data_IF_794582803126
#
_entry.id   IF_794582803126
#
_cell.length_a   1.000
_cell.length_b   1.000
_cell.length_c   1.000
_cell.angle_alpha   90.00
_cell.angle_beta   90.00
_cell.angle_gamma   90.00
#
_symmetry.space_group_name_H-M   'P 1'
#
loop_
_entity.id
_entity.type
_entity.pdbx_description
1 polymer ?
#
# COMPACT_ATOMS: atom_id res chain seq x y z
N UNK A 1 29.09 -6.68 -68.36
CA UNK A 1 29.33 -8.09 -68.05
C UNK A 1 29.25 -8.60 -65.93
N UNK A 2 28.65 -9.32 -66.11
CA UNK A 2 27.81 -10.74 -66.16
C UNK A 2 26.41 -9.99 -66.65
N UNK A 3 25.38 -10.65 -67.11
CA UNK A 3 24.72 -11.91 -67.70
C UNK A 3 23.44 -12.19 -66.54
N UNK A 4 22.18 -11.85 -66.96
CA UNK A 4 21.09 -12.13 -67.30
C UNK A 4 21.38 -13.92 -67.41
N UNK A 5 19.91 -14.60 -66.70
CA UNK A 5 18.98 -15.46 -67.10
C UNK A 5 18.20 -16.46 -65.81
N UNK A 6 17.04 -16.31 -66.33
CA UNK A 6 15.78 -16.86 -66.07
C UNK A 6 16.22 -18.55 -64.95
N UNK A 7 14.70 -19.24 -64.44
CA UNK A 7 13.46 -19.13 -65.36
C UNK A 7 12.61 -19.75 -64.09
N UNK A 8 10.79 -19.62 -64.62
CA UNK A 8 9.91 -20.46 -63.83
C UNK A 8 9.89 -21.67 -64.09
N UNK A 9 9.16 -22.75 -63.40
CA UNK A 9 8.81 -23.89 -63.96
C UNK A 9 7.58 -24.06 -62.33
N UNK A 10 6.35 -24.46 -63.49
CA UNK A 10 5.11 -25.27 -62.55
C UNK A 10 4.97 -26.65 -63.06
N UNK A 11 5.28 -27.02 -62.08
CA UNK A 11 4.85 -28.69 -62.14
C UNK A 11 3.41 -29.01 -60.96
N UNK A 12 2.87 -29.56 -60.84
CA UNK A 12 1.81 -29.86 -60.00
C UNK A 12 1.94 -31.50 -60.18
N UNK A 13 1.64 -32.50 -58.87
CA UNK A 13 1.20 -33.76 -59.05
C UNK A 13 0.73 -34.26 -57.76
N UNK A 14 -0.13 -34.81 -57.69
CA UNK A 14 -1.50 -35.47 -56.88
C UNK A 14 -0.69 -36.94 -56.05
N UNK A 15 -1.20 -37.54 -55.18
CA UNK A 15 -2.02 -38.67 -54.72
C UNK A 15 -0.43 -40.01 -53.96
N UNK A 16 -0.93 -40.20 -53.22
CA UNK A 16 -1.28 -41.17 -52.90
C UNK A 16 0.29 -42.66 -52.30
N UNK A 17 -0.05 -42.71 -50.84
CA UNK A 17 0.11 -43.64 -49.80
C UNK A 17 0.99 -44.79 -50.01
N UNK A 18 2.09 -45.10 -48.74
CA UNK A 18 1.84 -45.82 -48.16
C UNK A 18 3.07 -46.08 -47.30
N UNK A 19 2.91 -46.37 -45.89
CA UNK A 19 3.84 -47.01 -44.82
C UNK A 19 5.53 -47.07 -44.90
N UNK A 20 5.93 -46.47 -43.86
CA UNK A 20 7.22 -46.17 -43.71
C UNK A 20 7.24 -45.49 -41.99
N UNK A 21 7.02 -46.65 -40.74
CA UNK A 21 6.95 -46.47 -39.14
C UNK A 21 8.81 -45.86 -39.45
N UNK A 22 9.47 -44.51 -39.57
CA UNK A 22 10.44 -44.51 -38.67
C UNK A 22 9.96 -43.88 -37.52
N UNK A 23 10.26 -44.65 -36.43
CA UNK A 23 9.87 -44.36 -34.91
C UNK A 23 10.96 -43.21 -35.08
N UNK A 24 10.98 -41.83 -35.03
CA UNK A 24 11.76 -41.22 -34.31
C UNK A 24 11.35 -40.71 -32.88
N UNK A 25 12.81 -41.57 -32.36
CA UNK A 25 12.64 -41.35 -30.82
C UNK A 25 13.38 -39.70 -30.96
N UNK A 26 12.17 -38.56 -30.33
CA UNK A 26 12.15 -37.29 -30.18
C UNK A 26 12.54 -37.33 -28.72
N UNK A 27 13.72 -37.22 -28.11
CA UNK A 27 14.47 -36.74 -27.15
C UNK A 27 13.15 -36.15 -26.28
N UNK A 28 12.52 -36.05 -25.39
CA UNK A 28 11.92 -35.41 -24.36
C UNK A 28 12.73 -35.14 -23.49
N UNK A 29 13.70 -33.77 -23.93
CA UNK A 29 14.14 -33.15 -23.04
C UNK A 29 12.72 -32.42 -22.07
N UNK A 30 12.41 -32.55 -21.33
CA UNK A 30 11.92 -32.25 -20.24
C UNK A 30 12.56 -30.78 -19.33
N UNK A 31 13.77 -30.54 -20.00
CA UNK A 31 13.80 -29.22 -19.26
C UNK A 31 12.65 -27.94 -19.39
N UNK A 32 11.96 -28.13 -18.37
CA UNK A 32 11.18 -26.85 -18.17
C UNK A 32 11.86 -25.71 -18.19
N UNK A 33 11.85 -24.98 -18.82
CA UNK A 33 12.78 -23.68 -18.67
C UNK A 33 12.78 -23.23 -17.26
N UNK A 34 13.35 -23.32 -16.28
CA UNK A 34 13.60 -22.64 -14.68
C UNK A 34 13.07 -21.60 -15.22
N UNK A 35 12.37 -21.09 -14.36
CA UNK A 35 11.65 -19.70 -14.61
C UNK A 35 12.48 -19.24 -14.21
N UNK A 36 12.30 -17.36 -14.67
CA UNK A 36 13.49 -16.45 -13.69
C UNK A 36 12.66 -16.44 -12.84
N UNK A 37 14.04 -16.31 -11.64
CA UNK A 37 13.92 -15.65 -10.38
C UNK A 37 13.43 -14.58 -10.33
N UNK A 38 12.29 -14.02 -9.53
CA UNK A 38 11.84 -13.18 -9.60
C UNK A 38 12.39 -12.12 -8.28
N UNK A 39 12.84 -11.11 -8.08
CA UNK A 39 13.04 -10.48 -6.35
C UNK A 39 11.84 -9.75 -6.65
N UNK A 40 12.02 -10.34 -4.42
CA UNK A 40 10.58 -9.39 -4.18
C UNK A 40 11.28 -8.56 -3.33
N UNK A 41 10.45 -7.42 -3.87
CA UNK A 41 11.93 -6.47 -3.12
C UNK A 41 10.64 -5.17 -2.47
N UNK A 42 10.59 -5.19 -1.11
CA UNK A 42 9.95 -4.14 -0.17
C UNK A 42 9.60 -2.96 -0.75
N UNK A 43 8.87 -2.28 -0.44
CA UNK A 43 8.94 -0.49 -0.75
C UNK A 43 7.77 -0.28 0.20
N UNK A 44 8.26 0.98 0.48
CA UNK A 44 6.78 2.05 1.37
C UNK A 44 6.06 2.56 0.17
N UNK A 45 4.89 2.18 0.37
CA UNK A 45 3.97 3.68 -0.77
C UNK A 45 3.44 4.71 0.14
N UNK A 46 3.53 5.46 -1.31
CA UNK A 46 3.07 7.08 -1.07
C UNK A 46 1.44 6.93 -0.86
N UNK A 47 1.26 6.05 -0.93
CA UNK A 47 -0.52 6.44 -0.40
C UNK A 47 -1.04 5.15 -0.01
N UNK A 48 -2.05 5.26 1.18
CA UNK A 48 -2.94 3.79 1.58
C UNK A 48 -3.49 3.18 0.25
N UNK A 49 -3.37 2.29 0.71
CA UNK A 49 -3.83 1.47 -0.42
C UNK A 49 -4.42 0.23 -0.34
N UNK A 50 -4.78 -0.47 0.45
CA UNK A 50 -5.08 -1.66 0.93
C UNK A 50 -6.38 -2.08 1.34
N UNK A 51 -7.03 -1.50 2.13
CA UNK A 51 -8.64 -1.59 2.32
C UNK A 51 -9.24 -0.84 1.61
N UNK A 52 -10.85 -0.99 1.35
CA UNK A 52 -11.94 -0.31 0.84
C UNK A 52 -11.78 1.29 1.10
N UNK A 53 -11.70 1.38 2.49
CA UNK A 53 -11.43 3.19 2.74
C UNK A 53 -10.51 3.74 2.23
N UNK A 54 -9.47 3.34 1.90
CA UNK A 54 -7.95 3.63 1.26
C UNK A 54 -8.33 3.76 -0.53
N UNK A 55 -9.26 2.99 -0.93
CA UNK A 55 -9.47 3.19 -2.08
C UNK A 55 -10.61 4.02 -2.44
N UNK A 56 -11.49 4.15 -1.54
CA UNK A 56 -12.62 5.50 -1.66
C UNK A 56 -12.14 6.87 -1.18
N UNK A 57 -11.01 6.67 -0.47
CA UNK A 57 -10.62 8.43 0.24
C UNK A 57 -9.23 8.83 -0.93
N UNK A 58 -8.82 7.54 -1.51
CA UNK A 58 -7.49 7.96 -2.79
C UNK A 58 -7.85 7.93 -3.73
N UNK A 59 -8.33 6.66 -4.71
CA UNK A 59 -9.34 6.49 -5.60
C UNK A 59 -10.20 7.64 -6.36
N UNK A 60 -9.93 7.37 -7.66
CA UNK A 60 -10.87 8.46 -8.15
C UNK A 60 -11.99 6.96 -9.52
N UNK A 61 -11.01 5.97 -9.94
CA UNK A 61 -11.75 5.14 -10.31
C UNK A 61 -11.27 3.55 -10.21
N UNK A 62 -12.10 2.67 -10.19
CA UNK A 62 -12.08 1.29 -10.25
C UNK A 62 -12.51 0.94 -11.21
N UNK A 63 -11.47 -0.10 -12.15
CA UNK A 63 -11.38 -0.34 -13.33
C UNK A 63 -11.01 -2.02 -13.64
N UNK A 64 -11.42 -2.77 -14.54
CA UNK A 64 -11.21 -3.90 -14.92
C UNK A 64 -9.98 -3.41 -15.91
N UNK A 65 -8.68 -3.72 -16.01
CA UNK A 65 -7.99 -3.36 -17.25
C UNK A 65 -7.30 -4.50 -17.82
N UNK A 66 -7.07 -4.01 -19.33
CA UNK A 66 -5.66 -5.59 -19.62
C UNK A 66 -4.23 -4.84 -19.91
N UNK A 67 -3.44 -5.64 -19.53
CA UNK A 67 -1.90 -5.13 -20.15
C UNK A 67 -2.11 -5.58 -21.33
N UNK A 68 -1.81 -5.11 -21.99
CA UNK A 68 -1.68 -4.99 -23.97
C UNK A 68 -0.31 -5.32 -24.29
N UNK A 69 0.55 -4.42 -23.75
CA UNK A 69 1.94 -4.23 -23.86
C UNK A 69 3.03 -3.77 -23.10
N UNK A 70 4.45 -3.82 -22.95
CA UNK A 70 5.10 -3.62 -22.28
C UNK A 70 6.75 -3.16 -22.99
N UNK A 71 7.37 -2.13 -22.78
CA UNK A 71 8.43 -1.08 -22.71
C UNK A 71 9.37 -1.28 -22.04
N UNK A 72 10.63 -1.48 -21.97
CA UNK A 72 12.00 -0.98 -21.00
C UNK A 72 12.20 0.58 -20.83
N UNK A 73 12.49 1.03 -20.00
CA UNK A 73 12.78 2.38 -20.22
C UNK A 73 14.32 2.29 -20.18
N UNK A 74 15.44 3.56 -20.58
CA UNK A 74 16.30 3.38 -20.59
C UNK A 74 17.07 3.38 -19.32
N UNK A 75 18.03 2.51 -18.97
CA UNK A 75 18.82 2.72 -17.94
C UNK A 75 19.55 4.09 -17.48
N UNK A 76 19.68 4.96 -16.18
CA UNK A 76 20.34 5.88 -16.75
C UNK A 76 21.72 6.15 -16.99
N UNK A 77 22.72 7.05 -17.51
CA UNK A 77 24.15 6.85 -17.78
C UNK A 77 25.08 6.43 -17.03
N UNK A 78 24.55 6.77 -15.10
CA UNK A 78 25.19 6.46 -14.50
C UNK A 78 25.47 4.69 -14.34
N UNK A 79 24.04 3.75 -14.56
CA UNK A 79 23.51 2.42 -14.46
C UNK A 79 24.63 2.15 -15.53
N UNK A 80 24.14 2.32 -16.90
CA UNK A 80 25.00 1.74 -17.49
C UNK A 80 26.59 1.69 -17.50
N UNK A 81 26.93 2.96 -16.87
CA UNK A 81 28.86 3.26 -16.87
C UNK A 81 28.98 2.21 -15.39
N UNK A 82 28.22 1.60 -14.43
CA UNK A 82 28.20 0.62 -13.31
C UNK A 82 28.43 -0.69 -14.03
N UNK A 83 27.62 -1.04 -15.58
CA UNK A 83 27.23 -2.01 -16.21
C UNK A 83 26.05 -2.71 -14.88
N UNK A 84 25.19 -2.05 -13.87
CA UNK A 84 24.43 -2.58 -13.35
C UNK A 84 23.45 -1.59 -13.13
N UNK A 85 22.26 -2.01 -12.13
CA UNK A 85 20.88 -1.00 -11.62
C UNK A 85 19.93 -1.52 -11.92
N UNK A 86 19.27 -0.49 -12.50
CA UNK A 86 17.29 -0.61 -12.48
C UNK A 86 17.03 -0.46 -13.84
N UNK A 87 15.68 -0.82 -14.31
CA UNK A 87 15.26 -0.58 -15.51
C UNK A 87 13.97 -0.99 -15.05
N UNK A 88 13.26 0.54 -15.10
CA UNK A 88 11.99 0.71 -15.23
C UNK A 88 10.80 -0.21 -16.13
N UNK A 89 9.57 0.11 -16.39
CA UNK A 89 8.95 -0.45 -17.56
C UNK A 89 7.70 0.16 -18.05
N UNK A 90 7.70 0.67 -19.15
CA UNK A 90 6.01 1.48 -19.58
C UNK A 90 5.26 0.08 -20.05
N UNK A 91 4.14 0.13 -18.81
CA UNK A 91 3.19 -0.74 -19.78
C UNK A 91 1.84 -0.17 -20.11
N UNK A 92 1.41 -0.46 -21.33
CA UNK A 92 0.26 -0.06 -22.46
C UNK A 92 -1.12 -0.85 -21.31
N UNK A 93 -2.34 0.02 -21.07
CA UNK A 93 -3.23 -0.85 -20.92
C UNK A 93 -4.76 -0.42 -21.55
N UNK A 94 -5.30 -1.57 -22.01
CA UNK A 94 -6.98 -1.08 -22.45
C UNK A 94 -7.96 -0.66 -21.07
N UNK A 95 -8.49 0.25 -20.96
CA UNK A 95 -9.87 0.51 -19.49
C UNK A 95 -11.05 -0.64 -20.07
N UNK A 96 -11.04 -1.15 -19.27
CA UNK A 96 -12.43 -2.09 -20.05
C UNK A 96 -13.44 -1.25 -18.97
N UNK A 97 -14.17 -2.02 -17.92
CA UNK A 97 -15.25 -1.73 -17.40
C UNK A 97 -14.63 -0.95 -15.47
N UNK A 98 -15.70 0.08 -16.06
CA UNK A 98 -15.28 0.73 -14.86
C UNK A 98 -16.63 0.15 -13.85
N UNK A 99 -15.80 -0.44 -12.83
CA UNK A 99 -16.30 -1.08 -11.59
C UNK A 99 -16.81 0.29 -10.60
N UNK A 100 -16.17 0.76 -10.28
CA UNK A 100 -16.67 2.12 -9.30
C UNK A 100 -15.96 3.30 -9.52
N UNK A 101 -16.82 4.43 -9.04
CA UNK A 101 -16.32 5.63 -9.92
C UNK A 101 -16.72 7.08 -8.05
N UNK A 102 -15.54 7.53 -7.76
CA UNK A 102 -16.06 8.76 -6.74
C UNK A 102 -16.54 9.78 -7.43
N UNK A 103 -17.92 10.69 -6.58
CA UNK A 103 -18.17 11.21 -7.01
C UNK A 103 -17.74 12.65 -7.46
N UNK A 104 -17.43 12.77 -8.86
CA UNK A 104 -17.01 13.91 -9.14
C UNK A 104 -15.34 13.97 -9.93
N UNK A 105 -14.72 12.45 -10.07
CA UNK A 105 -14.14 12.01 -10.44
C UNK A 105 -13.89 12.29 -12.06
N UNK A 106 -12.47 12.33 -12.43
CA UNK A 106 -12.65 12.75 -13.68
C UNK A 106 -12.60 11.27 -14.33
N UNK A 107 -13.18 11.21 -15.77
CA UNK A 107 -13.28 9.63 -16.45
C UNK A 107 -11.78 9.22 -17.39
N UNK A 108 -11.32 8.39 -17.00
CA UNK A 108 -10.29 7.99 -17.51
C UNK A 108 -9.90 7.78 -19.02
N UNK A 109 -9.17 7.78 -19.85
CA UNK A 109 -8.98 7.70 -21.28
C UNK A 109 -9.19 5.83 -21.76
N UNK A 110 -9.48 5.49 -22.44
CA UNK A 110 -10.13 4.13 -23.09
C UNK A 110 -8.48 3.39 -23.11
N UNK A 111 -7.69 4.10 -23.11
CA UNK A 111 -6.15 3.64 -22.92
C UNK A 111 -4.83 4.42 -21.85
N UNK A 112 -4.46 3.63 -21.34
CA UNK A 112 -3.70 4.14 -20.10
C UNK A 112 -2.06 3.75 -20.47
N UNK A 113 -1.13 4.16 -19.96
CA UNK A 113 0.07 3.87 -19.98
C UNK A 113 1.19 4.03 -18.04
N UNK A 114 1.08 3.03 -18.12
CA UNK A 114 2.13 3.29 -16.45
C UNK A 114 3.26 2.64 -16.62
N UNK A 115 3.89 3.55 -15.56
CA UNK A 115 5.38 2.91 -15.51
C UNK A 115 5.38 2.66 -14.02
N UNK A 116 5.87 1.18 -14.28
CA UNK A 116 5.84 0.20 -12.94
C UNK A 116 7.60 -0.75 -13.14
N UNK A 117 7.97 -1.50 -12.37
CA UNK A 117 8.65 -2.13 -12.03
C UNK A 117 9.26 -3.05 -13.27
N UNK A 118 10.60 -2.58 -13.97
CA UNK A 118 10.66 -3.83 -14.59
C UNK A 118 12.17 -4.80 -14.16
N UNK A 119 13.25 -4.79 -14.02
CA UNK A 119 14.48 -5.33 -13.66
C UNK A 119 15.35 -4.75 -12.88
N UNK A 120 16.03 -5.65 -12.37
CA UNK A 120 17.47 -5.09 -11.93
C UNK A 120 18.20 -5.74 -12.80
N UNK A 121 19.24 -5.33 -13.42
CA UNK A 121 20.43 -5.92 -14.08
C UNK A 121 21.64 -5.91 -14.10
N UNK A 122 22.19 -6.41 -14.38
CA UNK A 122 23.72 -7.02 -14.19
C UNK A 122 24.67 -7.30 -15.52
N UNK A 123 25.47 -6.44 -15.99
CA UNK A 123 25.72 -6.92 -17.12
C UNK A 123 24.80 -6.79 -18.41
N UNK A 124 25.06 -8.46 -19.30
CA UNK A 124 23.62 -8.75 -19.55
C UNK A 124 22.53 -9.59 -18.96
N UNK A 125 22.59 -9.77 -17.73
CA UNK A 125 21.50 -10.66 -17.03
C UNK A 125 20.84 -9.28 -16.20
N UNK A 126 19.29 -9.93 -17.03
CA UNK A 126 18.39 -9.49 -16.24
C UNK A 126 17.18 -10.31 -15.18
N UNK A 127 17.11 -9.46 -14.08
CA UNK A 127 16.15 -10.31 -13.47
C UNK A 127 14.79 -9.74 -12.83
N UNK A 128 13.63 -9.86 -13.11
CA UNK A 128 12.34 -9.39 -12.80
C UNK A 128 12.50 -9.43 -11.07
N UNK A 129 11.71 -7.95 -11.23
CA UNK A 129 11.46 -7.28 -9.93
C UNK A 129 9.81 -6.94 -9.79
N UNK A 130 9.00 -7.64 -8.63
CA UNK A 130 8.07 -7.45 -7.92
C UNK A 130 7.86 -6.64 -6.72
N UNK A 131 7.62 -5.97 -6.48
CA UNK A 131 7.11 -5.47 -5.38
C UNK A 131 6.21 -6.99 -4.53
N UNK A 132 6.55 -6.59 -3.48
CA UNK A 132 5.98 -7.61 -1.97
C UNK A 132 4.40 -7.09 -2.11
N UNK A 133 3.67 -8.29 -2.53
CA UNK A 133 1.81 -8.55 -2.21
C UNK A 133 1.60 -7.11 -3.42
N UNK A 134 2.19 -7.46 -4.51
CA UNK A 134 1.94 -6.50 -5.85
C UNK A 134 1.93 -7.63 -6.88
N UNK A 135 0.94 -7.18 -8.29
CA UNK A 135 0.64 -7.81 -8.89
C UNK A 135 1.91 -7.08 -9.94
N UNK A 136 2.81 -7.20 -11.01
CA UNK A 136 3.34 -6.82 -11.98
C UNK A 136 2.64 -6.02 -12.37
N UNK A 137 1.67 -6.49 -13.25
CA UNK A 137 0.99 -6.05 -14.47
C UNK A 137 1.51 -6.18 -15.58
N UNK A 138 1.45 -7.52 -16.12
CA UNK A 138 2.05 -8.86 -17.11
C UNK A 138 1.45 -8.58 -18.18
N UNK A 139 1.82 -8.42 -19.48
CA UNK A 139 1.35 -8.36 -20.55
C UNK A 139 0.27 -9.58 -20.73
N UNK A 140 -1.02 -9.45 -21.62
CA UNK A 140 -1.73 -10.84 -21.47
C UNK A 140 -2.55 -10.72 -20.33
N UNK A 141 -2.41 -10.29 -19.44
CA UNK A 141 -3.30 -10.24 -18.09
C UNK A 141 -4.48 -9.41 -17.66
N UNK A 142 -5.47 -9.71 -17.00
CA UNK A 142 -6.13 -9.08 -16.77
C UNK A 142 -6.74 -8.47 -15.45
N UNK A 143 -6.65 -7.16 -14.92
CA UNK A 143 -6.30 -6.64 -13.11
C UNK A 143 -7.78 -6.34 -13.23
N UNK A 144 -7.74 -5.91 -11.41
CA UNK A 144 -8.87 -4.82 -11.14
C UNK A 144 -7.85 -3.47 -10.28
N UNK A 145 -7.97 -2.68 -11.07
CA UNK A 145 -7.03 -1.28 -10.95
C UNK A 145 -7.65 -0.24 -9.79
N UNK A 146 -7.45 0.32 -8.88
CA UNK A 146 -7.99 1.67 -9.15
C UNK A 146 -6.94 2.67 -9.18
N UNK A 147 -7.56 3.69 -9.67
CA UNK A 147 -6.76 4.79 -10.75
C UNK A 147 -6.42 5.86 -10.29
N UNK A 148 -6.05 6.68 -10.18
CA UNK A 148 -6.30 8.15 -9.91
C UNK A 148 -5.28 9.02 -10.56
N UNK A 149 -6.30 10.52 -11.08
CA UNK A 149 -5.42 11.23 -12.07
C UNK A 149 -4.34 12.34 -10.93
N UNK A 150 -3.17 12.40 -11.28
CA UNK A 150 -2.23 13.21 -10.60
C UNK A 150 -2.53 14.68 -11.51
N UNK A 151 -1.90 15.83 -10.25
CA UNK A 151 -1.79 16.80 -10.40
C UNK A 151 -1.52 17.64 -12.00
N UNK A 152 -0.48 16.73 -12.19
CA UNK A 152 0.02 17.11 -13.53
C UNK A 152 -0.60 16.59 -14.68
N UNK A 153 -1.68 15.98 -14.64
CA UNK A 153 -2.98 15.13 -15.39
C UNK A 153 -2.72 13.81 -16.01
N UNK A 154 -1.51 13.21 -15.18
CA UNK A 154 -1.23 11.45 -16.01
C UNK A 154 -2.46 11.17 -14.90
N UNK A 155 -2.21 9.61 -14.85
CA UNK A 155 -3.11 8.54 -14.50
C UNK A 155 -1.91 8.13 -13.80
N UNK A 156 -2.36 7.36 -12.72
CA UNK A 156 -1.57 6.47 -12.13
C UNK A 156 -2.69 4.94 -11.27
N UNK A 157 -2.14 3.97 -11.35
CA UNK A 157 -2.38 2.86 -9.58
C UNK A 157 -1.97 3.93 -8.49
N UNK A 158 -3.27 4.00 -7.62
CA UNK A 158 -3.02 4.84 -6.34
C UNK A 158 -1.61 3.94 -5.88
N UNK A 159 -1.55 2.87 -5.39
CA UNK A 159 -0.10 2.56 -5.55
C UNK A 159 -0.32 0.82 -5.51
N UNK A 160 1.22 0.09 -5.12
CA UNK A 160 1.46 -0.67 -5.23
C UNK A 160 0.36 -2.36 -5.19
N UNK A 161 -0.23 -2.28 -3.94
CA UNK A 161 -1.23 -3.53 -4.17
C UNK A 161 -3.38 -2.85 -4.30
N UNK A 162 -2.84 -1.58 -5.21
CA UNK A 162 -4.28 -1.41 -5.72
C UNK A 162 -4.68 -2.15 -6.96
N UNK A 163 -3.97 -3.06 -7.83
CA UNK A 163 -3.85 -4.08 -8.45
C UNK A 163 -4.04 -5.54 -8.35
N UNK A 164 -5.63 -6.14 -8.34
CA UNK A 164 -5.99 -7.32 -8.20
C UNK A 164 -6.11 -8.34 -9.11
N UNK A 165 -5.16 -9.66 -9.40
CA UNK A 165 -5.16 -10.00 -10.62
C UNK A 165 -6.78 -10.64 -10.81
N UNK A 166 -7.36 -10.25 -12.33
CA UNK A 166 -8.80 -10.83 -12.45
C UNK A 166 -8.78 -11.40 -13.67
N UNK A 167 -7.56 -12.68 -14.16
CA UNK A 167 -7.59 -13.65 -15.09
C UNK A 167 -9.13 -14.31 -15.07
N UNK A 168 -9.67 -14.60 -16.17
CA UNK A 168 -11.43 -15.56 -16.08
C UNK A 168 -12.38 -15.02 -15.49
N UNK A 169 -12.83 -13.61 -15.40
CA UNK A 169 -13.37 -12.81 -14.68
C UNK A 169 -13.71 -13.18 -13.12
N UNK A 170 -12.10 -13.50 -12.60
CA UNK A 170 -12.03 -13.94 -11.45
C UNK A 170 -10.97 -13.27 -10.61
N UNK A 171 -11.09 -12.15 -9.11
CA UNK A 171 -10.57 -11.52 -8.55
C UNK A 171 -9.52 -12.79 -8.14
N UNK A 172 -8.18 -12.70 -7.35
CA UNK A 172 -6.97 -13.08 -7.18
C UNK A 172 -6.71 -14.49 -8.50
N UNK A 173 -7.35 -14.61 -9.61
CA UNK A 173 -6.63 -15.44 -10.83
C UNK A 173 -5.71 -14.73 -11.71
N UNK A 174 -4.65 -15.18 -12.15
CA UNK A 174 -3.51 -14.30 -12.88
C UNK A 174 -2.45 -14.20 -12.60
N UNK A 175 -1.56 -13.18 -12.89
CA UNK A 175 -0.55 -12.75 -12.55
C UNK A 175 -0.52 -12.02 -11.21
N UNK A 176 -0.09 -12.24 -10.04
CA UNK A 176 0.87 -11.50 -8.80
C UNK A 176 2.36 -12.48 -8.22
N UNK A 177 2.68 -11.20 -8.01
CA UNK A 177 4.28 -11.37 -7.91
C UNK A 177 5.05 -12.04 -9.05
N UNK A 178 5.15 -11.38 -10.48
CA UNK A 178 5.41 -12.72 -11.44
C UNK A 178 5.20 -13.97 -12.03
N UNK A 179 4.46 -14.28 -10.64
CA UNK A 179 3.82 -15.40 -10.85
C UNK A 179 2.18 -16.08 -11.17
N UNK A 180 2.15 -16.67 -12.23
CA UNK A 180 0.79 -17.23 -12.41
C UNK A 180 -0.07 -17.75 -11.37
N UNK A 181 -0.95 -17.31 -10.28
CA UNK A 181 -1.77 -17.78 -9.66
C UNK A 181 -2.71 -18.22 -9.85
N UNK A 182 -3.57 -19.24 -8.78
CA UNK A 182 -4.93 -19.00 -9.00
C UNK A 182 -6.04 -18.53 -7.67
N UNK A 183 -7.09 -17.78 -7.55
CA UNK A 183 -8.08 -17.57 -6.91
C UNK A 183 -7.49 -17.74 -5.32
N UNK A 184 -7.47 -19.23 -5.20
CA UNK A 184 -7.19 -20.18 -3.65
C UNK A 184 -5.57 -19.83 -3.16
N UNK A 185 -4.49 -19.78 -4.42
CA UNK A 185 -3.76 -19.58 -4.10
C UNK A 185 -2.87 -17.60 -3.48
N UNK A 186 -3.81 -17.14 -4.48
CA UNK A 186 -3.87 -15.70 -4.03
C UNK A 186 -4.68 -15.38 -2.81
N UNK A 187 -5.41 -15.91 -2.23
CA UNK A 187 -6.23 -16.31 -1.01
C UNK A 187 -5.38 -16.54 -0.16
N UNK A 188 -4.64 -17.80 -0.22
CA UNK A 188 -4.23 -17.97 0.95
C UNK A 188 -2.49 -16.73 1.16
N UNK A 189 -2.19 -16.48 0.31
CA UNK A 189 -1.06 -15.19 0.06
C UNK A 189 -1.57 -14.01 1.03
N UNK A 190 -2.28 -13.42 0.70
CA UNK A 190 -3.02 -11.98 1.37
C UNK A 190 -3.53 -12.39 3.07
N UNK A 191 -3.75 -13.75 3.00
CA UNK A 191 -4.27 -14.25 4.56
C UNK A 191 -3.46 -14.47 5.26
N UNK A 192 -1.72 -14.98 4.82
CA UNK A 192 -0.67 -15.67 5.86
C UNK A 192 0.02 -14.15 6.13
N UNK A 193 -0.48 -13.22 5.90
CA UNK A 193 0.14 -12.00 6.11
C UNK A 193 0.09 -11.46 7.86
N UNK A 194 1.43 -11.91 8.31
CA UNK A 194 1.56 -11.58 10.01
C UNK A 194 2.27 -10.62 9.76
N UNK A 195 2.59 -9.59 8.66
CA UNK A 195 2.44 -7.87 8.82
C UNK A 195 0.86 -7.03 8.83
N UNK A 196 -0.28 -8.16 9.27
CA UNK A 196 -1.49 -6.80 9.72
C UNK A 196 -1.00 -5.79 9.91
N UNK A 197 -1.65 -4.33 9.76
CA UNK A 197 -0.76 -3.44 10.40
C UNK A 197 -1.85 -3.65 11.55
N UNK A 198 -0.56 -3.47 12.62
CA UNK A 198 -1.36 -3.73 14.30
C UNK A 198 -2.33 -2.39 13.83
N UNK A 199 -3.45 -2.12 14.24
CA UNK A 199 -4.05 -0.73 13.46
C UNK A 199 -3.35 0.44 14.42
N UNK A 200 -2.31 1.28 14.07
CA UNK A 200 -1.47 2.09 14.89
C UNK A 200 -0.44 3.21 13.91
N UNK A 201 -0.47 2.65 12.07
CA UNK A 201 0.60 3.45 11.78
C UNK A 201 -0.34 4.09 10.57
N UNK A 202 -1.28 4.44 11.24
CA UNK A 202 -1.82 5.39 10.21
C UNK A 202 -3.71 5.20 10.59
N UNK A 203 -4.21 5.21 11.96
CA UNK A 203 -5.68 5.24 12.18
C UNK A 203 -5.60 6.81 12.70
N UNK A 204 -6.68 7.59 12.07
CA UNK A 204 -6.68 8.99 12.68
C UNK A 204 -7.21 9.16 14.13
N UNK A 205 -7.84 7.63 14.40
CA UNK A 205 -9.14 7.38 15.77
C UNK A 205 -8.04 6.41 16.79
N UNK A 206 -6.97 6.51 16.58
CA UNK A 206 -6.46 5.37 17.71
C UNK A 206 -7.15 3.91 18.42
N UNK A 207 -7.84 3.89 18.00
CA UNK A 207 -8.45 2.18 17.40
C UNK A 207 -7.98 1.57 16.70
N UNK A 208 -7.64 0.37 17.36
CA UNK A 208 -7.22 -0.91 16.22
C UNK A 208 -8.24 -1.28 15.88
N UNK A 209 -8.74 -0.52 14.30
CA UNK A 209 -9.81 -0.99 13.59
C UNK A 209 -8.98 -2.08 12.66
N UNK A 210 -8.78 -3.41 12.43
CA UNK A 210 -8.04 -4.18 11.34
C UNK A 210 -9.29 -4.40 9.95
N UNK A 211 -8.73 -3.22 9.59
CA UNK A 211 -9.63 -3.47 8.09
C UNK A 211 -8.81 -4.45 7.17
N UNK A 212 -10.32 -5.29 7.01
CA UNK A 212 -9.72 -5.99 5.90
C UNK A 212 -9.42 -5.85 4.51
N UNK A 213 -8.57 -6.26 3.84
CA UNK A 213 -7.61 -5.33 2.48
C UNK A 213 -8.69 -5.54 1.56
N UNK A 214 -9.06 -5.14 0.40
CA UNK A 214 -9.88 -5.07 -0.71
C UNK A 214 -9.14 -6.88 -1.41
N UNK A 215 -8.41 -6.93 -1.38
CA UNK A 215 -7.78 -8.65 -1.60
C UNK A 215 -8.35 -9.26 -1.44
N UNK A 216 -8.01 -9.69 0.39
CA UNK A 216 -8.91 -10.49 1.16
C UNK A 216 -10.88 -10.66 1.13
N UNK A 217 -11.38 -9.54 1.09
CA UNK A 217 -12.75 -9.29 0.43
C UNK A 217 -13.22 -9.51 -0.75
N UNK A 218 -12.36 -9.93 -1.30
CA UNK A 218 -12.93 -9.60 -2.73
C UNK A 218 -12.06 -10.91 -3.45
N UNK A 219 -11.14 -11.62 -3.15
CA UNK A 219 -10.73 -12.86 -3.79
C UNK A 219 -11.77 -14.05 -4.06
N UNK A 220 -11.91 -14.81 -5.32
CA UNK A 220 -12.65 -15.25 -6.11
C UNK A 220 -14.20 -15.28 -5.90
N UNK A 221 -14.11 -13.29 -5.97
CA UNK A 221 -15.48 -12.83 -6.60
C UNK A 221 -15.14 -11.92 -8.10
N UNK A 222 -16.69 -12.24 -8.78
CA UNK A 222 -16.24 -10.92 -10.13
C UNK A 222 -15.86 -9.74 -9.73
N UNK A 223 -15.76 -8.66 -10.70
CA UNK A 223 -15.25 -7.41 -10.31
C UNK A 223 -16.17 -6.59 -9.86
N UNK A 224 -17.90 -6.37 -10.51
CA UNK A 224 -19.00 -5.80 -10.06
C UNK A 224 -18.55 -6.33 -8.19
N UNK A 225 -18.09 -7.31 -7.52
CA UNK A 225 -18.40 -7.02 -6.23
C UNK A 225 -17.23 -6.05 -5.38
N UNK A 226 -16.15 -5.59 -6.28
CA UNK A 226 -15.34 -4.67 -5.44
C UNK A 226 -16.33 -3.30 -5.99
N UNK A 227 -17.12 -3.09 -7.00
CA UNK A 227 -17.82 -2.31 -7.27
C UNK A 227 -18.95 -1.85 -5.93
N UNK A 228 -19.15 -2.56 -5.45
CA UNK A 228 -20.52 -3.12 -4.40
C UNK A 228 -20.32 -2.59 -3.37
N UNK A 229 -18.52 -3.22 -3.26
CA UNK A 229 -17.73 -2.83 -1.60
C UNK A 229 -17.49 -1.91 -1.56
N UNK A 230 -17.20 -1.05 -2.67
CA UNK A 230 -16.24 0.31 -2.24
C UNK A 230 -17.39 1.56 -2.37
N UNK A 231 -18.91 0.90 -2.97
CA UNK A 231 -19.92 1.87 -3.37
C UNK A 231 -20.52 1.82 -1.43
N UNK A 232 -20.14 1.02 -0.71
CA UNK A 232 -20.78 0.92 0.61
C UNK A 232 -20.05 1.32 1.64
N UNK A 233 -18.60 2.00 1.20
CA UNK A 233 -17.53 2.45 1.96
C UNK A 233 -17.55 3.65 2.06
N UNK A 234 -17.99 4.36 3.23
CA UNK A 234 -17.59 5.78 3.17
C UNK A 234 -16.62 6.18 3.32
N UNK A 235 -15.69 7.19 2.00
CA UNK A 235 -14.11 7.78 2.05
C UNK A 235 -14.48 8.37 3.27
N UNK A 236 -12.78 8.54 3.59
CA UNK A 236 -12.54 9.70 5.02
C UNK A 236 -12.78 11.01 4.99
N UNK A 237 -13.74 11.23 6.03
CA UNK A 237 -14.77 12.87 5.47
C UNK A 237 -13.49 13.84 5.26
N UNK A 238 -12.55 13.95 5.73
CA UNK A 238 -11.20 14.86 5.11
C UNK A 238 -11.09 15.07 3.96
N UNK A 239 -10.54 13.42 3.39
CA UNK A 239 -10.39 12.60 1.94
C UNK A 239 -11.25 13.43 1.00
N UNK A 240 -12.72 12.98 1.60
CA UNK A 240 -13.84 13.73 0.93
C UNK A 240 -14.17 15.07 0.69
N UNK A 241 -13.49 15.93 1.30
CA UNK A 241 -13.63 17.07 1.41
C UNK A 241 -12.49 18.10 1.00
N UNK A 242 -11.70 17.33 0.30
CA UNK A 242 -10.49 17.46 -0.65
C UNK A 242 -10.26 16.61 -1.50
N UNK A 243 -11.52 16.22 -2.41
CA UNK A 243 -11.61 15.27 -3.05
C UNK A 243 -10.96 16.38 -4.82
N UNK A 244 -11.53 17.81 -4.82
CA UNK A 244 -10.91 18.22 -5.85
C UNK A 244 -9.19 18.49 -5.80
N UNK A 245 -8.33 17.83 -4.83
CA UNK A 245 -6.96 18.10 -4.89
C UNK A 245 -6.91 16.53 -5.43
N UNK A 246 -5.40 16.56 -5.94
CA UNK A 246 -4.94 15.25 -6.28
C UNK A 246 -4.92 14.54 -5.32
N UNK A 247 -4.56 12.94 -5.40
CA UNK A 247 -4.71 11.77 -4.39
C UNK A 247 -3.44 11.80 -3.36
N UNK A 248 -2.67 12.49 -3.52
CA UNK A 248 -0.94 12.76 -3.02
C UNK A 248 -1.26 13.89 -1.75
N UNK A 249 -1.67 15.21 -2.73
CA UNK A 249 -1.68 16.45 -1.68
C UNK A 249 -3.27 16.23 -1.04
N UNK A 250 -4.50 15.70 -1.58
CA UNK A 250 -5.77 15.08 -0.60
C UNK A 250 -5.01 13.99 0.90
N UNK A 251 -4.11 13.17 0.47
CA UNK A 251 -3.17 12.40 1.52
C UNK A 251 -2.67 13.45 2.21
N UNK A 252 -1.46 14.37 1.92
CA UNK A 252 -0.73 15.47 2.47
C UNK A 252 -2.20 16.12 3.50
N UNK A 253 -3.04 16.27 2.87
CA UNK A 253 -4.18 17.54 3.92
C UNK A 253 -5.04 16.32 4.50
N UNK A 254 -5.24 14.91 4.80
CA UNK A 254 -4.99 13.89 5.44
C UNK A 254 -4.53 13.43 5.98
N UNK A 255 -2.95 13.62 6.41
CA UNK A 255 -1.98 13.33 6.98
C UNK A 255 -0.99 14.67 7.65
N UNK A 256 -1.59 15.83 6.75
CA UNK A 256 -0.75 17.15 7.09
C UNK A 256 -2.32 17.66 7.82
N UNK A 257 -3.39 17.21 7.91
CA UNK A 257 -3.97 17.66 9.29
C UNK A 257 -2.50 16.56 9.98
N UNK A 258 -1.37 17.48 11.09
CA UNK A 258 -0.86 16.92 11.83
C UNK A 258 -1.58 15.92 12.36
N UNK A 259 -0.38 14.53 12.93
CA UNK A 259 -1.06 13.59 13.85
C UNK A 259 -1.50 14.53 15.30
N UNK A 260 -2.95 14.38 14.88
CA UNK A 260 -4.03 15.95 15.27
C UNK A 260 -3.21 16.63 16.17
N UNK A 261 -2.38 17.75 16.23
CA UNK A 261 -1.34 17.68 17.18
C UNK A 261 -1.27 17.15 18.16
N UNK A 262 -0.44 15.75 18.65
CA UNK A 262 -1.48 14.39 19.27
C UNK A 262 -2.32 15.42 20.62
N UNK A 263 -3.60 15.61 19.73
CA UNK A 263 -4.56 16.68 20.79
C UNK A 263 -4.31 16.37 22.30
N UNK A 264 -4.25 17.91 23.18
CA UNK A 264 -3.68 17.33 24.51
C UNK A 264 -4.49 15.88 25.44
N UNK A 265 -5.35 15.43 24.80
CA UNK A 265 -6.71 14.72 24.84
C UNK A 265 -6.02 13.29 24.08
N UNK A 266 -5.25 13.26 23.07
CA UNK A 266 -4.36 12.03 22.53
C UNK A 266 -3.02 11.84 23.12
N UNK A 267 -2.51 13.06 23.39
CA UNK A 267 -1.07 12.81 24.62
C UNK A 267 -1.92 12.75 25.84
N UNK A 268 -3.40 12.87 26.69
CA UNK A 268 -3.59 12.29 27.92
C UNK A 268 -3.84 10.99 27.62
N UNK A 269 -4.61 10.20 26.88
CA UNK A 269 -4.93 8.80 26.61
C UNK A 269 -4.66 8.10 27.55
N UNK A 270 -3.18 7.82 27.63
CA UNK A 270 -2.29 6.77 28.53
C UNK A 270 -2.90 7.15 30.24
N UNK A 271 -2.99 8.35 30.37
CA UNK A 271 -3.11 9.18 31.55
C UNK A 271 -4.85 8.46 32.01
N UNK A 272 -5.50 7.38 30.99
CA UNK A 272 -7.03 7.02 31.51
C UNK A 272 -6.57 6.23 32.52
N UNK A 273 -7.30 6.06 33.66
CA UNK A 273 -8.15 5.20 34.98
C UNK A 273 -8.11 3.84 33.89
N UNK A 274 -7.41 2.80 33.53
CA UNK A 274 -7.95 1.54 32.95
C UNK A 274 -7.01 0.51 33.89
N UNK A 275 -8.09 -0.38 33.34
CA UNK A 275 -7.01 -1.90 34.32
C UNK A 275 -5.61 -2.19 33.58
N UNK A 276 -5.03 -1.50 32.31
CA UNK A 276 -4.19 -2.11 31.49
C UNK A 276 -3.06 -0.41 31.93
N UNK A 277 -3.60 0.40 32.65
CA UNK A 277 -2.42 1.58 32.41
C UNK A 277 -1.36 1.25 34.03
N UNK A 278 -0.21 0.67 32.99
CA UNK A 278 1.27 0.87 34.15
C UNK A 278 1.80 1.50 33.30
N UNK A 279 2.31 2.84 34.17
CA UNK A 279 3.39 4.08 33.95
C UNK A 279 4.17 3.92 34.94
N UNK A 280 5.57 4.13 34.74
CA UNK A 280 6.85 4.17 35.39
C UNK A 280 6.58 5.25 35.54
N UNK A 281 7.54 6.01 36.46
CA UNK A 281 7.53 7.74 36.78
C UNK A 281 7.96 8.22 35.59
N UNK A 282 9.05 7.99 35.06
CA UNK A 282 9.65 8.28 33.56
C UNK A 282 8.46 8.15 32.53
N UNK A 283 7.87 7.26 32.24
CA UNK A 283 7.24 6.97 31.01
C UNK A 283 6.01 8.32 31.34
N UNK A 284 5.63 8.40 32.80
CA UNK A 284 4.49 9.57 33.22
C UNK A 284 5.06 10.45 33.04
N UNK A 285 6.38 10.94 33.50
CA UNK A 285 7.14 12.43 33.55
C UNK A 285 7.14 12.83 31.68
N UNK A 286 7.27 11.60 31.13
CA UNK A 286 7.33 11.53 29.75
C UNK A 286 6.02 12.28 28.75
N UNK A 287 5.19 11.74 29.45
CA UNK A 287 3.51 12.22 28.79
C UNK A 287 3.24 13.23 29.38
N UNK A 288 3.11 13.73 30.65
CA UNK A 288 3.53 15.48 31.26
C UNK A 288 4.42 16.09 30.23
N UNK A 289 5.10 15.82 30.14
CA UNK A 289 6.18 16.57 28.98
C UNK A 289 5.75 16.87 27.95
N UNK A 290 5.13 16.10 27.03
CA UNK A 290 4.60 16.30 26.12
C UNK A 290 3.48 17.20 26.04
N UNK A 291 2.06 17.05 26.89
CA UNK A 291 1.17 17.95 27.63
C UNK A 291 1.54 19.46 27.29
N UNK A 292 2.66 19.68 28.37
CA UNK A 292 3.52 21.46 28.05
C UNK A 292 3.33 22.13 26.81
N UNK A 293 3.51 20.75 25.96
CA UNK A 293 3.99 21.56 24.36
C UNK A 293 2.30 22.24 23.49
N UNK A 294 1.36 21.45 24.47
CA UNK A 294 -0.01 21.34 23.61
C UNK A 294 -0.74 22.53 24.74
N UNK A 295 -0.33 23.21 25.91
CA UNK A 295 -0.74 23.93 27.28
C UNK A 295 -0.23 25.17 26.76
N UNK A 296 -0.79 26.57 27.04
CA UNK A 296 -0.75 27.88 27.79
C UNK A 296 -0.90 28.11 29.01
N UNK A 297 0.64 29.21 29.42
CA UNK A 297 -0.31 29.83 30.70
C UNK A 297 0.04 28.79 31.63
N UNK A 298 -0.75 29.17 33.33
CA UNK A 298 -0.54 28.33 34.53
C UNK A 298 -0.99 26.79 33.80
N UNK A 299 -1.47 26.27 33.21
CA UNK A 299 -1.45 24.72 33.05
C UNK A 299 -0.49 24.02 32.49
N UNK A 300 0.00 24.93 31.41
CA UNK A 300 1.50 24.50 30.78
C UNK A 300 2.58 24.25 32.02
N UNK A 301 2.67 25.32 32.92
CA UNK A 301 3.54 25.49 34.15
C UNK A 301 3.25 24.81 34.91
N UNK A 302 2.33 24.44 35.10
CA UNK A 302 1.88 23.04 36.60
C UNK A 302 2.13 21.25 35.69
N UNK A 303 2.07 21.34 34.24
CA UNK A 303 2.40 20.01 34.10
C UNK A 303 3.90 19.50 33.58
N UNK A 304 4.12 21.46 33.61
CA UNK A 304 5.86 21.24 33.31
C UNK A 304 6.41 20.65 34.99
N UNK A 305 5.64 21.23 35.78
CA UNK A 305 6.39 21.22 37.44
C UNK A 305 6.03 19.35 37.30
N UNK A 306 5.22 18.67 37.14
CA UNK A 306 4.98 17.19 37.75
C UNK A 306 5.94 16.62 36.64
N UNK A 307 5.98 17.12 35.38
CA UNK A 307 6.77 16.03 34.54
C UNK A 307 8.39 16.52 35.09
N UNK A 308 8.87 17.48 35.36
CA UNK A 308 10.03 17.54 36.04
C UNK A 308 10.34 16.43 37.63
N UNK A 309 8.67 16.74 38.12
CA UNK A 309 9.11 15.78 39.53
C UNK A 309 9.46 14.16 38.96
N UNK A 310 8.64 14.08 38.45
CA UNK A 310 8.45 12.17 37.77
C UNK A 310 9.83 12.16 36.92
N UNK A 311 10.48 12.77 36.11
CA UNK A 311 11.93 12.86 35.81
C UNK A 311 12.88 12.77 36.86
N UNK A 312 12.60 12.99 38.48
CA UNK A 312 13.49 12.45 38.79
C UNK A 312 14.16 13.90 39.79
N UNK A 313 13.03 15.36 39.72
CA UNK A 313 13.49 16.56 40.20
C UNK A 313 12.62 16.10 41.72
N UNK A 314 13.12 15.66 42.62
CA UNK A 314 12.52 15.66 44.11
C UNK A 314 12.72 16.47 44.97
N UNK A 315 13.30 17.91 44.38
CA UNK A 315 13.32 18.89 45.21
C UNK A 315 11.30 19.87 45.18
N UNK A 316 10.54 18.99 43.99
CA UNK A 316 9.38 19.90 43.45
C UNK A 316 7.84 18.78 43.99
N UNK A 317 8.49 17.93 44.89
CA UNK A 317 7.70 17.17 45.51
C UNK A 317 6.69 17.73 46.28
N UNK A 318 6.70 18.74 47.03
CA UNK A 318 5.99 19.56 47.56
C UNK A 318 4.80 20.39 46.45
N UNK A 319 5.33 20.65 45.48
CA UNK A 319 4.82 21.58 44.94
C UNK A 319 3.72 20.68 43.42
N UNK A 320 4.45 19.50 43.34
CA UNK A 320 3.93 18.57 42.63
C UNK A 320 2.77 18.22 43.15
N UNK A 321 2.62 17.70 44.70
CA UNK A 321 1.31 17.70 45.67
C UNK A 321 0.14 18.25 45.40
N UNK A 322 0.51 19.52 45.67
CA UNK A 322 -0.31 20.90 45.53
C UNK A 322 -0.79 21.03 44.34
N UNK A 323 -0.37 20.92 42.76
CA UNK A 323 -1.26 21.20 41.83
C UNK A 323 -1.22 19.97 40.91
N UNK A 324 -1.60 18.73 41.31
CA UNK A 324 -1.40 17.23 40.73
C UNK A 324 -3.03 17.65 40.72
N UNK A 325 -4.54 17.68 41.86
CA UNK A 325 -5.30 17.62 41.57
C UNK A 325 -5.96 18.75 40.26
N UNK A 326 -5.27 19.73 40.84
CA UNK A 326 -5.89 20.83 39.65
C UNK A 326 -5.81 20.18 38.03
N UNK A 327 -4.73 19.96 37.68
CA UNK A 327 -4.39 18.95 36.48
C UNK A 327 -4.57 17.89 35.92
N UNK A 328 -5.12 16.94 37.00
CA UNK A 328 -6.11 16.10 36.75
C UNK A 328 -7.83 16.07 36.58
N UNK A 329 -7.78 17.63 37.26
CA UNK A 329 -9.14 18.09 36.96
C UNK A 329 -9.58 18.77 35.54
N UNK A 330 -8.31 19.72 34.96
CA UNK A 330 -8.29 20.15 33.76
C UNK A 330 -8.36 18.90 32.59
N UNK A 331 -7.12 17.80 32.92
CA UNK A 331 -7.19 16.96 31.99
C UNK A 331 -8.51 16.32 31.04
N UNK A 332 -9.40 15.81 33.01
CA UNK A 332 -10.90 15.18 32.76
C UNK A 332 -11.86 16.00 31.68
N UNK A 333 -11.69 17.40 32.36
CA UNK A 333 -12.73 18.45 32.00
C UNK A 333 -12.16 18.57 30.44
N UNK A 334 -11.33 19.10 30.31
CA UNK A 334 -11.36 18.84 28.39
C UNK A 334 -11.50 17.57 27.59
N UNK A 335 -10.57 16.73 28.12
CA UNK A 335 -10.89 15.31 27.41
C UNK A 335 -11.65 14.68 27.73
N UNK A 336 -12.72 14.58 28.69
CA UNK A 336 -13.97 13.27 29.05
C UNK A 336 -13.26 12.32 29.40
N UNK A 337 -12.11 11.88 29.90
CA UNK A 337 -11.34 10.83 30.46
C UNK A 337 -11.55 11.03 32.29
N UNK A 338 -11.28 9.84 32.67
CA UNK A 338 -11.43 9.56 34.03
C UNK A 338 -9.23 9.29 34.00
N UNK A 339 -8.73 10.13 35.06
CA UNK A 339 -7.68 10.35 35.16
C UNK A 339 -7.01 10.18 36.70
N UNK A 340 -5.92 9.16 36.16
CA UNK A 340 -5.78 8.41 37.88
C UNK A 340 -4.85 9.44 39.08
N UNK A 341 -4.63 9.34 39.71
CA UNK A 341 -3.66 10.13 41.13
C UNK A 341 -2.66 10.95 39.55
N UNK A 342 -2.27 10.39 39.39
CA UNK A 342 -1.17 10.84 38.26
C UNK A 342 0.06 10.08 39.20
N UNK A 343 0.09 9.06 39.97
CA UNK A 343 1.41 8.04 40.66
C UNK A 343 1.44 7.03 39.88
N UNK A 344 2.97 6.81 39.57
CA UNK A 344 3.46 5.37 39.01
C UNK A 344 2.58 4.29 38.96
N UNK A 345 2.04 3.64 38.47
CA UNK A 345 1.53 2.09 39.05
C UNK A 345 2.20 1.04 38.61
N UNK A 346 3.45 1.62 38.19
CA UNK A 346 4.29 0.15 37.88
C UNK A 346 5.31 0.12 39.03
N UNK A 347 5.81 -1.07 39.76
CA UNK A 347 6.75 -1.09 40.45
C UNK A 347 8.12 -1.93 39.94
N UNK A 348 8.18 -1.35 38.53
CA UNK A 348 9.54 -1.55 37.83
C UNK A 348 10.21 -1.06 38.32
N UNK A 349 11.32 -1.08 39.53
CA UNK A 349 12.54 -0.35 40.10
C UNK A 349 13.65 0.34 38.90
N UNK A 350 14.11 1.34 39.14
CA UNK A 350 15.27 1.80 38.11
C UNK A 350 16.16 0.88 37.89
N UNK A 351 17.03 0.52 37.39
CA UNK A 351 17.89 -0.46 37.33
C UNK A 351 18.65 0.57 36.15
#
# INVERSE_FOLDING_TARGET
MPLNIQAKLLSALAGVAALGATAFLVPLATDSPERPHVIIAQGKDGLPNRSPLDWVSYGDQVAVVNVTSEAETPASAEEIAAGEGYISRRVALDIGEVVWSRPGAPTPPATLSLVVDGWSFKGDTRTPIALEQSSRLEPGHAYVLSLARLSDGTWSAIDSQAALPYDSETIGAGEYQGQTVTAKQFGAAVKTDDDKPKGGDFSPTGAEVIMESVAELTVGKPADYVGTLLATTDPDPLAEANFDLDPIARFDTVAGVDEPAKTFCSIATPLALSEASQLTSTELGGILGQLVAEENGEDATDLGVLAAYHNGDSSLASQADAIRPAVITNIESQCGIEVGDLAPTSTASQE
#
